data_IF_873709739379
#
_entry.id   IF_873709739379
#
_cell.length_a   1.000
_cell.length_b   1.000
_cell.length_c   1.000
_cell.angle_alpha   90.00
_cell.angle_beta   90.00
_cell.angle_gamma   90.00
#
_symmetry.space_group_name_H-M   'P 1'
#
loop_
_entity.id
_entity.type
_entity.pdbx_description
1 polymer ?
#
# COMPACT_ATOMS: atom_id res chain seq x y z
N UNK A 1 26.71 -2.42 3.03
CA UNK A 1 25.23 -1.98 3.01
C UNK A 1 24.57 -0.96 3.91
N UNK A 2 24.40 -0.47 3.51
CA UNK A 2 23.44 0.97 3.91
C UNK A 2 22.26 0.06 4.77
N UNK A 3 22.21 -0.30 6.15
CA UNK A 3 21.11 -0.79 6.80
C UNK A 3 20.16 0.31 7.30
N UNK A 4 18.58 0.25 6.50
CA UNK A 4 18.11 1.44 6.87
C UNK A 4 17.79 1.03 8.38
N UNK A 5 17.87 1.47 9.29
CA UNK A 5 17.12 1.81 10.65
C UNK A 5 15.37 1.54 10.58
N UNK A 6 14.71 -0.04 11.00
CA UNK A 6 13.36 0.17 11.04
C UNK A 6 13.19 0.65 12.71
N UNK A 7 12.18 1.74 12.96
CA UNK A 7 11.67 2.14 13.72
C UNK A 7 10.59 1.47 14.71
N UNK A 8 10.94 0.82 15.69
CA UNK A 8 9.66 0.12 16.46
C UNK A 8 9.60 1.34 17.44
N UNK A 9 8.22 1.06 17.82
CA UNK A 9 7.52 1.75 18.81
C UNK A 9 6.42 1.25 19.23
N UNK A 10 5.80 1.57 20.72
CA UNK A 10 4.57 0.79 20.83
C UNK A 10 3.51 2.07 21.48
N UNK A 11 2.48 1.65 20.99
CA UNK A 11 1.06 2.34 21.03
C UNK A 11 -0.15 1.47 21.85
N UNK A 12 -0.60 2.47 23.14
CA UNK A 12 -1.61 1.94 23.59
C UNK A 12 -3.10 2.21 23.07
N UNK A 13 -3.58 0.91 22.82
CA UNK A 13 -5.22 0.76 22.14
C UNK A 13 -6.22 0.68 22.92
N UNK A 14 -7.76 1.01 22.67
CA UNK A 14 -8.82 0.82 23.47
C UNK A 14 -8.69 -0.57 23.50
N UNK A 15 -9.47 -1.22 24.26
CA UNK A 15 -9.21 -2.56 25.20
C UNK A 15 -8.31 -3.05 25.90
N UNK A 16 -7.17 -2.23 26.42
CA UNK A 16 -5.60 -2.39 26.90
C UNK A 16 -5.06 -3.57 26.03
N UNK A 17 -5.38 -2.87 24.11
CA UNK A 17 -4.34 -3.77 23.41
C UNK A 17 -3.18 -2.85 23.11
N UNK A 18 -2.35 -3.48 23.00
CA UNK A 18 -0.81 -3.16 22.72
C UNK A 18 -0.25 -3.34 21.62
N UNK A 19 -0.41 -2.07 20.51
CA UNK A 19 0.47 -2.21 19.34
C UNK A 19 1.50 -2.39 18.91
N UNK A 20 2.42 -3.05 18.55
CA UNK A 20 3.81 -2.76 18.22
C UNK A 20 3.46 -1.89 16.61
N UNK A 21 4.16 -0.22 16.66
CA UNK A 21 4.13 0.61 15.67
C UNK A 21 5.62 0.18 14.78
N UNK A 22 5.49 0.47 13.50
CA UNK A 22 6.70 0.06 12.75
C UNK A 22 6.64 1.54 12.05
N UNK A 23 7.81 1.99 12.16
CA UNK A 23 7.48 3.55 11.62
C UNK A 23 8.65 2.75 10.40
N UNK A 24 8.14 2.90 9.00
CA UNK A 24 8.70 2.08 7.59
C UNK A 24 9.61 3.96 6.97
N UNK A 25 10.60 3.80 5.89
CA UNK A 25 10.73 5.17 5.12
C UNK A 25 9.94 5.38 4.41
N UNK A 26 10.06 6.98 4.66
CA UNK A 26 8.50 7.38 3.25
C UNK A 26 8.92 7.33 2.02
N UNK A 27 7.86 7.14 1.56
CA UNK A 27 7.74 6.51 0.15
C UNK A 27 6.57 6.73 -0.89
N UNK A 28 6.21 7.57 -2.10
CA UNK A 28 5.30 7.70 -2.53
C UNK A 28 4.47 7.10 -3.45
N UNK A 29 5.26 5.92 -3.73
CA UNK A 29 4.65 4.53 -4.74
C UNK A 29 5.58 3.16 -4.43
N UNK A 30 5.17 1.80 -4.99
CA UNK A 30 5.87 0.42 -4.70
C UNK A 30 6.60 0.32 -5.93
N UNK A 31 6.92 1.39 -6.50
CA UNK A 31 7.88 1.72 -7.55
C UNK A 31 8.82 1.83 -7.56
N UNK A 32 9.99 1.01 -6.29
CA UNK A 32 11.03 1.59 -6.07
C UNK A 32 12.16 2.02 -6.82
N UNK A 33 12.63 3.41 -6.07
CA UNK A 33 14.03 3.98 -6.89
C UNK A 33 15.39 3.98 -5.95
N UNK A 34 14.77 3.62 -4.47
CA UNK A 34 16.13 3.82 -3.85
C UNK A 34 15.90 2.36 -3.32
N UNK A 35 17.15 2.48 -2.27
CA UNK A 35 16.93 1.43 -1.51
C UNK A 35 16.00 1.04 0.35
N UNK A 36 15.61 2.44 0.34
CA UNK A 36 14.52 2.62 1.45
C UNK A 36 13.80 2.47 1.56
N UNK A 37 13.34 2.75 -0.37
CA UNK A 37 11.88 2.40 -0.58
C UNK A 37 11.47 0.72 -1.11
N UNK A 38 13.13 -0.04 -1.34
CA UNK A 38 13.03 -1.61 -1.41
C UNK A 38 12.61 -2.16 -0.24
N UNK A 39 13.25 -1.59 1.05
CA UNK A 39 13.03 -2.33 2.32
C UNK A 39 11.10 -2.36 2.57
N UNK A 40 10.79 -1.39 2.34
CA UNK A 40 9.24 -1.34 2.55
C UNK A 40 8.56 -2.26 1.20
N UNK A 41 9.12 -2.54 0.35
CA UNK A 41 8.40 -3.37 -0.85
C UNK A 41 8.83 -4.60 -0.60
N UNK A 42 9.97 -5.26 0.44
CA UNK A 42 9.87 -6.59 0.76
C UNK A 42 9.74 -6.96 2.14
N UNK A 43 9.42 -5.84 3.11
CA UNK A 43 8.66 -6.50 3.84
C UNK A 43 7.24 -6.48 3.47
N UNK A 44 6.42 -5.62 2.78
CA UNK A 44 5.18 -5.95 2.18
C UNK A 44 4.70 -7.10 1.27
N UNK A 45 5.75 -7.72 1.01
CA UNK A 45 5.84 -8.86 0.43
C UNK A 45 6.10 -10.14 0.65
N UNK A 46 6.66 -9.78 2.03
CA UNK A 46 6.95 -11.03 2.69
C UNK A 46 6.01 -11.43 4.24
N UNK A 47 4.67 -12.26 3.81
CA UNK A 47 4.00 -12.40 4.51
C UNK A 47 4.49 -13.51 5.97
N UNK A 48 5.96 -14.50 6.31
CA UNK A 48 6.48 -14.87 6.83
C UNK A 48 7.88 -14.02 7.70
N UNK A 49 7.62 -12.78 7.32
CA UNK A 49 8.63 -11.99 8.66
C UNK A 49 7.84 -11.69 9.71
N UNK A 50 8.82 -11.49 10.66
CA UNK A 50 8.33 -11.40 12.02
C UNK A 50 7.37 -9.61 11.91
N UNK A 51 8.05 -8.57 11.14
CA UNK A 51 7.38 -7.49 11.25
C UNK A 51 6.29 -7.14 10.50
N UNK A 52 6.02 -8.39 9.51
CA UNK A 52 5.01 -8.22 8.85
C UNK A 52 3.39 -7.64 9.54
N UNK A 53 2.67 -6.56 8.65
CA UNK A 53 2.21 -5.99 9.56
C UNK A 53 0.59 -6.78 9.49
N UNK A 54 -0.26 -6.86 10.78
CA UNK A 54 -1.68 -7.00 11.03
C UNK A 54 -2.25 -6.01 10.09
N UNK A 55 -2.21 -4.75 10.05
CA UNK A 55 -2.58 -3.50 9.36
C UNK A 55 -1.12 -2.34 9.17
N UNK A 56 -1.49 -1.88 7.91
CA UNK A 56 -1.10 -0.54 6.81
C UNK A 56 -1.90 0.65 7.27
N UNK A 57 -1.27 1.77 8.21
CA UNK A 57 -1.91 2.88 8.09
C UNK A 57 -0.60 3.68 6.95
N UNK A 58 -1.50 4.18 5.92
CA UNK A 58 -0.88 4.97 4.51
C UNK A 58 -1.42 6.46 5.29
N UNK A 59 -0.53 7.34 5.49
CA UNK A 59 -0.59 8.73 5.90
C UNK A 59 -0.61 9.86 4.93
N UNK A 60 -1.29 10.57 4.70
CA UNK A 60 -1.58 11.53 3.68
C UNK A 60 -2.08 13.21 4.05
N UNK A 61 -1.80 13.87 3.99
CA UNK A 61 -2.22 14.81 4.13
C UNK A 61 -3.66 15.67 3.14
N UNK A 62 -4.15 16.52 3.69
CA UNK A 62 -5.52 17.44 2.97
C UNK A 62 -4.56 17.41 1.63
N UNK A 63 -4.10 18.59 1.60
CA UNK A 63 -3.44 19.12 0.51
C UNK A 63 -2.76 18.10 -0.64
N UNK A 64 -2.22 16.94 -0.43
CA UNK A 64 -1.36 16.33 -1.18
C UNK A 64 -2.18 14.89 -1.28
N UNK A 65 -3.61 14.62 -0.96
CA UNK A 65 -4.30 13.62 -0.95
C UNK A 65 -4.32 12.63 -2.82
N UNK A 66 -4.83 13.44 -3.21
CA UNK A 66 -4.31 12.50 -4.51
C UNK A 66 -3.34 11.90 -4.89
N UNK A 67 -1.85 12.19 -5.20
CA UNK A 67 -0.33 12.11 -4.69
C UNK A 67 -0.74 11.15 -3.80
N UNK A 68 -0.92 10.85 -3.02
CA UNK A 68 -0.38 9.69 -2.20
C UNK A 68 -1.84 8.56 -2.18
N UNK A 69 -2.78 9.03 -2.56
CA UNK A 69 -3.29 7.90 -2.63
C UNK A 69 -2.99 6.86 -4.00
N UNK A 70 -1.55 7.34 -4.38
CA UNK A 70 -1.14 6.21 -5.42
C UNK A 70 -0.65 4.80 -4.35
N UNK A 71 0.54 4.72 -3.13
CA UNK A 71 1.20 4.37 -2.10
C UNK A 71 -0.36 3.49 -2.29
N UNK A 72 -1.15 4.45 -1.37
CA UNK A 72 -2.66 3.61 -0.94
C UNK A 72 -2.87 2.63 -1.59
N UNK A 73 -3.34 2.86 -2.61
CA UNK A 73 -4.20 1.80 -4.00
C UNK A 73 -3.37 0.46 -3.73
N UNK A 74 -2.19 0.56 -4.04
CA UNK A 74 -0.89 -0.29 -4.09
C UNK A 74 -1.20 -0.78 -2.80
N UNK A 75 -0.91 -0.37 -1.65
CA UNK A 75 -0.39 -1.60 -0.75
C UNK A 75 -2.11 -2.11 -0.32
N UNK A 76 -3.13 -1.75 -0.39
CA UNK A 76 -4.59 -2.23 -0.26
C UNK A 76 -4.28 -3.29 -1.70
N UNK A 77 -3.80 -3.44 -2.74
CA UNK A 77 -3.74 -4.47 -3.89
C UNK A 77 -2.88 -5.46 -3.65
N UNK A 78 -2.19 -5.04 -2.50
CA UNK A 78 -1.35 -6.54 -1.56
C UNK A 78 -2.24 -7.44 -0.79
N UNK A 79 -3.75 -7.17 -0.66
CA UNK A 79 -4.61 -7.35 0.28
C UNK A 79 -4.32 -7.15 1.86
N UNK A 80 -3.46 -6.35 1.87
CA UNK A 80 -3.24 -5.91 3.69
C UNK A 80 -4.26 -5.37 3.94
N UNK A 81 -5.01 -5.10 5.26
CA UNK A 81 -6.03 -4.21 5.65
C UNK A 81 -5.26 -3.10 5.71
N UNK A 82 -5.72 -2.06 5.02
CA UNK A 82 -4.97 -0.65 5.32
C UNK A 82 -6.18 0.71 5.61
N UNK A 83 -5.74 1.13 6.82
CA UNK A 83 -6.43 2.63 6.92
C UNK A 83 -5.87 3.63 6.23
N UNK A 84 -6.49 4.13 5.67
CA UNK A 84 -6.24 5.50 4.91
C UNK A 84 -6.32 7.08 6.44
N UNK A 85 -5.34 7.44 6.50
CA UNK A 85 -5.19 8.68 7.82
C UNK A 85 -4.91 9.83 6.87
N UNK A 86 -5.57 10.58 6.90
CA UNK A 86 -5.79 12.18 6.33
C UNK A 86 -5.38 12.82 7.46
N UNK A 87 -4.31 13.53 7.37
CA UNK A 87 -3.65 14.25 8.52
C UNK A 87 -3.95 15.93 7.77
N UNK A 88 -3.69 17.28 8.99
CA UNK A 88 -3.75 18.20 8.67
C UNK A 88 -5.07 18.81 8.80
N UNK A 89 -6.30 18.13 8.86
CA UNK A 89 -7.50 18.51 9.34
C UNK A 89 -7.84 19.49 9.30
N UNK A 90 -6.76 20.21 10.81
CA UNK A 90 -7.00 21.57 11.05
C UNK A 90 -7.03 22.49 9.82
N UNK A 91 -6.43 22.44 9.24
CA UNK A 91 -5.58 23.48 7.66
C UNK A 91 -7.34 23.50 6.69
N UNK A 92 -7.84 22.49 6.78
CA UNK A 92 -9.20 22.33 6.02
C UNK A 92 -9.77 23.67 5.52
N UNK A 93 -10.56 24.25 6.63
CA UNK A 93 -11.49 25.22 6.62
C UNK A 93 -10.71 26.96 6.10
N UNK A 94 -9.46 27.09 6.64
CA UNK A 94 -8.69 27.55 6.44
C UNK A 94 -8.21 27.55 4.76
N UNK A 95 -8.10 26.18 3.90
CA UNK A 95 -7.73 25.92 2.54
C UNK A 95 -8.86 26.36 1.82
N UNK A 96 -9.76 25.79 2.20
CA UNK A 96 -11.08 25.94 1.76
C UNK A 96 -11.24 24.36 1.17
N UNK A 97 -10.82 23.45 1.55
CA UNK A 97 -10.83 22.31 1.40
C UNK A 97 -12.32 21.33 2.33
N UNK A 98 -13.04 20.73 1.19
CA UNK A 98 -14.07 19.98 2.07
C UNK A 98 -14.00 17.96 1.20
N UNK A 99 -14.00 17.19 1.93
CA UNK A 99 -13.49 15.74 1.86
C UNK A 99 -15.23 15.04 1.72
N UNK A 100 -15.79 14.31 0.81
CA UNK A 100 -16.70 13.40 1.28
C UNK A 100 -16.17 12.17 1.70
N UNK A 101 -15.67 11.95 3.14
CA UNK A 101 -15.25 10.67 3.59
C UNK A 101 -16.18 9.60 2.98
N UNK A 102 -17.70 9.52 3.45
CA UNK A 102 -18.31 8.39 3.16
C UNK A 102 -17.82 8.05 1.51
N UNK A 103 -17.84 8.75 0.68
CA UNK A 103 -17.35 8.39 -0.34
C UNK A 103 -16.42 8.12 -0.96
N UNK A 104 -15.33 8.30 -0.49
CA UNK A 104 -13.82 8.29 -0.38
C UNK A 104 -13.57 7.02 0.44
N UNK A 105 -14.42 6.20 1.30
CA UNK A 105 -14.20 5.19 1.90
C UNK A 105 -14.70 3.78 1.01
N UNK A 106 -16.18 4.43 0.78
CA UNK A 106 -17.04 3.44 -0.16
C UNK A 106 -15.81 2.93 -1.53
N UNK A 107 -15.32 4.01 -2.36
CA UNK A 107 -14.51 3.99 -3.37
C UNK A 107 -13.00 3.19 -3.29
N UNK A 108 -12.34 3.52 -2.16
CA UNK A 108 -11.15 2.88 -2.12
C UNK A 108 -11.47 1.84 -0.80
N UNK A 109 -12.96 1.28 -0.49
CA UNK A 109 -12.69 -0.05 -0.01
C UNK A 109 -12.29 0.04 1.58
N UNK A 110 -11.87 1.17 2.80
CA UNK A 110 -11.38 1.57 3.52
C UNK A 110 -12.50 1.99 4.18
N UNK A 111 -11.57 2.21 5.16
CA UNK A 111 -12.05 2.89 6.76
C UNK A 111 -10.94 3.98 6.52
N UNK A 112 -11.07 5.62 7.05
CA UNK A 112 -10.20 6.47 6.59
C UNK A 112 -10.26 7.25 7.95
N UNK A 113 -9.50 7.89 8.44
CA UNK A 113 -9.37 8.77 9.84
C UNK A 113 -8.86 10.13 9.38
N UNK A 114 -9.39 11.07 9.86
CA UNK A 114 -9.07 12.39 9.35
C UNK A 114 -9.05 13.23 10.89
N UNK A 115 -7.48 13.71 10.82
CA UNK A 115 -6.93 13.97 12.15
C UNK A 115 -6.10 15.05 11.96
N UNK A 116 -5.83 15.90 13.00
CA UNK A 116 -5.04 16.71 12.92
C UNK A 116 -3.76 16.31 14.36
N UNK A 117 -2.31 15.81 13.42
CA UNK A 117 -1.51 15.26 14.83
C UNK A 117 -0.99 16.92 15.57
N UNK A 118 -0.91 17.99 14.91
CA UNK A 118 -0.57 19.22 15.62
C UNK A 118 -1.68 19.60 16.98
N UNK A 119 -3.03 19.21 16.77
CA UNK A 119 -4.33 19.39 17.82
C UNK A 119 -4.33 18.05 18.54
N UNK A 120 -3.82 16.96 18.20
CA UNK A 120 -4.43 15.57 18.60
C UNK A 120 -5.77 15.26 18.60
N UNK A 121 -6.55 16.61 17.58
CA UNK A 121 -8.08 15.20 17.20
C UNK A 121 -7.87 14.67 16.19
N UNK A 122 -8.82 13.40 16.20
CA UNK A 122 -8.89 12.22 15.57
C UNK A 122 -8.26 11.28 15.81
N UNK A 123 -7.74 10.93 17.00
CA UNK A 123 -6.32 10.06 17.20
C UNK A 123 -7.18 9.29 18.11
N UNK A 124 -8.39 9.25 18.48
CA UNK A 124 -8.84 8.09 19.14
C UNK A 124 -10.00 7.49 18.35
N UNK A 125 -10.36 8.03 17.29
CA UNK A 125 -11.06 7.66 15.93
C UNK A 125 -10.32 6.59 15.50
N UNK A 126 -8.94 7.45 15.07
CA UNK A 126 -7.99 6.56 13.99
C UNK A 126 -7.50 4.74 15.26
N UNK A 127 -7.59 5.20 16.50
CA UNK A 127 -6.68 4.17 17.49
C UNK A 127 -7.99 3.14 17.54
N UNK A 128 -9.32 3.77 17.48
CA UNK A 128 -10.34 2.59 17.28
C UNK A 128 -10.26 1.94 15.73
N UNK A 129 -10.22 2.58 14.97
CA UNK A 129 -10.23 1.48 13.58
C UNK A 129 -8.89 0.68 13.76
N UNK A 130 -7.88 0.81 14.14
CA UNK A 130 -7.44 0.05 14.18
C UNK A 130 -7.42 -1.14 14.87
N UNK A 131 -7.85 -0.78 16.36
CA UNK A 131 -8.10 -2.08 17.28
C UNK A 131 -9.25 -2.94 16.40
N UNK A 132 -10.20 -2.31 15.21
CA UNK A 132 -11.21 -3.24 14.44
C UNK A 132 -10.91 -2.94 13.19
N UNK A 133 -9.59 -3.44 13.17
CA UNK A 133 -8.81 -3.38 11.41
C UNK A 133 -9.05 -4.67 10.82
N UNK A 134 -9.56 -6.12 11.21
CA UNK A 134 -10.37 -6.87 10.51
C UNK A 134 -11.66 -7.28 10.25
N UNK A 135 -12.36 -5.92 10.64
CA UNK A 135 -13.45 -5.26 9.47
C UNK A 135 -13.20 -4.57 8.41
N UNK A 136 -12.09 -4.31 8.47
CA UNK A 136 -11.57 -3.26 7.13
C UNK A 136 -11.25 -4.52 6.07
N UNK A 137 -12.26 -4.02 5.04
CA UNK A 137 -11.81 -4.92 3.85
C UNK A 137 -10.44 -5.11 3.12
N UNK A 138 -10.15 -5.90 2.86
CA UNK A 138 -8.59 -6.45 2.11
C UNK A 138 -8.93 -6.39 0.42
N UNK A 139 -9.85 -6.35 0.03
CA UNK A 139 -10.30 -6.11 -1.50
C UNK A 139 -9.12 -5.15 -1.96
N UNK A 140 -8.71 -5.98 -3.22
CA UNK A 140 -8.02 -4.60 -4.14
C UNK A 140 -8.85 -3.49 -5.01
N UNK A 141 -8.18 -2.57 -4.79
CA UNK A 141 -9.22 -1.62 -5.64
C UNK A 141 -8.66 -1.98 -7.38
N UNK A 142 -7.57 -2.33 -8.02
CA UNK A 142 -7.53 -1.98 -9.22
C UNK A 142 -7.33 -3.67 -9.56
N UNK A 143 -7.99 -3.92 -10.52
CA UNK A 143 -7.60 -5.39 -11.12
C UNK A 143 -6.58 -5.42 -12.22
N UNK A 144 -5.38 -5.32 -12.32
CA UNK A 144 -3.92 -5.47 -12.57
C UNK A 144 -4.02 -6.11 -14.21
N UNK A 145 -5.10 -7.18 -14.17
CA UNK A 145 -5.47 -8.09 -15.25
C UNK A 145 -6.39 -7.11 -16.68
N UNK A 146 -6.64 -6.04 -16.27
CA UNK A 146 -7.52 -5.60 -17.42
C UNK A 146 -6.37 -5.03 -18.23
N UNK A 147 -5.16 -4.69 -17.67
CA UNK A 147 -4.18 -3.91 -18.55
C UNK A 147 -3.42 -5.01 -19.68
N UNK A 148 -3.45 -6.07 -19.51
CA UNK A 148 -2.79 -6.95 -20.36
C UNK A 148 -3.80 -8.22 -20.24
N UNK A 149 -4.82 -8.64 -20.15
CA UNK A 149 -5.55 -10.26 -19.89
C UNK A 149 -4.87 -10.96 -20.31
N UNK A 150 -4.02 -11.15 -21.37
CA UNK A 150 -3.58 -12.75 -21.74
C UNK A 150 -2.34 -13.07 -20.73
N UNK A 151 -2.07 -12.02 -20.72
CA UNK A 151 -0.40 -11.92 -19.66
C UNK A 151 -0.68 -12.25 -18.42
N UNK A 152 -1.29 -11.48 -17.54
CA UNK A 152 -2.20 -11.60 -16.32
C UNK A 152 -2.84 -12.77 -16.53
N UNK A 153 -3.66 -13.18 -17.11
CA UNK A 153 -4.39 -14.83 -16.90
C UNK A 153 -2.98 -15.99 -16.85
N UNK A 154 -1.96 -15.65 -17.88
CA UNK A 154 -0.90 -16.82 -18.02
C UNK A 154 -0.19 -17.10 -16.59
N UNK A 155 0.05 -15.69 -15.98
CA UNK A 155 1.06 -15.38 -14.61
C UNK A 155 -0.20 -16.17 -13.93
N UNK A 156 -1.24 -16.26 -13.81
CA UNK A 156 -2.34 -16.72 -12.87
C UNK A 156 -2.39 -17.99 -12.61
N UNK A 157 -2.24 -18.40 -13.81
CA UNK A 157 -2.32 -19.91 -14.26
C UNK A 157 -0.73 -20.98 -13.69
N UNK A 158 0.51 -20.19 -13.89
CA UNK A 158 1.62 -20.41 -13.50
C UNK A 158 1.32 -20.68 -11.59
N UNK A 159 1.12 -19.55 -11.38
CA UNK A 159 1.27 -19.35 -10.23
C UNK A 159 -0.36 -19.01 -8.62
N UNK A 160 -1.36 -20.49 -9.16
CA UNK A 160 -2.54 -20.01 -8.69
C UNK A 160 -2.40 -19.62 -7.18
N UNK A 161 -1.15 -19.75 -6.59
CA UNK A 161 -1.65 -19.49 -5.00
C UNK A 161 -0.56 -18.20 -4.68
N UNK A 162 -0.16 -17.71 -5.72
CA UNK A 162 0.62 -16.32 -5.44
C UNK A 162 -0.97 -14.99 -5.73
N UNK A 163 -0.41 -13.88 -5.17
CA UNK A 163 -1.41 -12.27 -5.49
C UNK A 163 -1.20 -12.33 -7.02
N UNK A 164 -2.04 -11.83 -7.74
CA UNK A 164 -1.33 -11.39 -8.90
C UNK A 164 -0.77 -9.77 -8.97
N UNK A 165 -0.89 -9.24 -8.28
CA UNK A 165 -0.24 -7.97 -8.04
C UNK A 165 1.16 -7.91 -7.11
N UNK A 166 1.23 -8.94 -6.48
CA UNK A 166 2.50 -9.49 -5.89
C UNK A 166 3.17 -9.48 -7.06
N UNK A 167 3.25 -10.80 -7.64
CA UNK A 167 3.88 -11.56 -9.23
C UNK A 167 4.35 -10.24 -10.05
N UNK A 168 3.50 -9.08 -9.84
CA UNK A 168 3.93 -8.21 -10.67
C UNK A 168 4.66 -7.31 -10.43
N UNK A 169 5.23 -6.94 -8.95
CA UNK A 169 5.74 -5.76 -8.05
C UNK A 169 7.44 -6.82 -8.47
N UNK A 170 7.36 -8.12 -8.24
CA UNK A 170 8.57 -9.16 -8.46
C UNK A 170 8.91 -8.63 -10.09
N UNK A 171 8.28 -8.80 -10.78
CA UNK A 171 8.98 -8.91 -12.12
C UNK A 171 9.60 -7.27 -12.49
N UNK A 172 8.58 -6.18 -11.77
CA UNK A 172 8.57 -4.67 -12.26
C UNK A 172 10.16 -4.01 -11.09
N UNK A 173 10.22 -5.22 -10.35
CA UNK A 173 11.12 -4.07 -9.17
C UNK A 173 12.14 -5.33 -9.39
N UNK A 174 13.05 -4.61 -8.21
CA UNK A 174 14.44 -5.01 -8.11
C UNK A 174 14.69 -5.39 -6.61
N UNK A 175 13.74 -6.68 -6.42
CA UNK A 175 13.71 -6.94 -4.87
C UNK A 175 13.92 -8.62 -4.81
N UNK A 176 14.69 -8.43 -3.57
CA UNK A 176 15.21 -9.85 -3.24
C UNK A 176 13.55 -10.19 -2.84
N UNK A 177 13.52 -11.57 -3.10
CA UNK A 177 12.49 -12.54 -2.79
C UNK A 177 12.86 -13.60 -1.78
N UNK A 178 12.40 -13.68 -0.79
CA UNK A 178 12.95 -14.91 0.08
C UNK A 178 12.54 -16.26 -0.19
N UNK A 179 11.37 -16.25 -0.55
CA UNK A 179 10.29 -17.91 -0.92
C UNK A 179 9.49 -17.43 -2.74
N UNK A 180 9.96 -16.92 -3.08
CA UNK A 180 9.39 -16.81 -4.60
C UNK A 180 11.17 -16.80 -5.85
N UNK A 181 10.70 -17.78 -6.02
CA UNK A 181 12.01 -17.73 -7.34
C UNK A 181 12.09 -16.78 -8.13
N UNK A 182 12.41 -15.79 -8.32
CA UNK A 182 12.05 -14.90 -9.04
C UNK A 182 13.14 -15.09 -10.61
N UNK A 183 13.64 -15.37 -10.51
CA UNK A 183 14.68 -16.43 -11.69
C UNK A 183 13.34 -16.84 -12.13
N UNK A 184 12.74 -17.99 -11.74
CA UNK A 184 11.54 -18.47 -12.33
C UNK A 184 10.68 -17.82 -12.93
N UNK A 185 9.84 -16.83 -12.37
CA UNK A 185 8.75 -16.39 -12.66
C UNK A 185 9.51 -15.24 -13.58
N UNK A 186 11.00 -14.54 -13.85
CA UNK A 186 11.58 -14.08 -14.52
C UNK A 186 11.50 -15.15 -15.90
N UNK A 187 12.28 -15.70 -15.97
CA UNK A 187 12.66 -17.16 -17.08
C UNK A 187 11.45 -17.32 -18.05
N UNK A 188 9.87 -17.51 -17.15
CA UNK A 188 8.95 -18.20 -18.10
C UNK A 188 8.04 -16.71 -18.07
N UNK A 189 8.44 -15.31 -18.18
CA UNK A 189 7.43 -14.60 -17.92
C UNK A 189 7.87 -13.15 -18.83
N UNK A 190 9.38 -13.57 -19.34
CA UNK A 190 10.18 -12.32 -19.52
C UNK A 190 9.04 -11.49 -20.28
N UNK A 191 9.49 -10.25 -20.55
CA UNK A 191 8.99 -9.18 -21.31
C UNK A 191 10.72 -8.34 -21.98
N UNK A 192 10.39 -8.20 -22.98
CA UNK A 192 11.60 -6.87 -23.13
C UNK A 192 11.50 -5.40 -22.58
N UNK A 193 12.53 -4.67 -21.74
CA UNK A 193 12.56 -3.69 -21.35
C UNK A 193 11.65 -2.99 -21.88
N UNK A 194 11.33 -2.56 -22.98
CA UNK A 194 10.51 -1.75 -23.70
C UNK A 194 9.24 -1.93 -23.53
N UNK A 195 8.45 -3.40 -23.35
CA UNK A 195 7.43 -3.85 -23.23
C UNK A 195 7.10 -3.72 -21.47
N UNK A 196 8.43 -4.35 -20.95
CA UNK A 196 7.66 -3.87 -19.50
C UNK A 196 7.22 -2.79 -19.18
N UNK A 197 8.18 -1.92 -19.26
CA UNK A 197 8.07 -0.40 -19.15
C UNK A 197 6.81 0.47 -19.79
N UNK A 198 6.32 0.21 -21.04
CA UNK A 198 4.83 0.46 -21.64
C UNK A 198 3.98 -0.13 -20.54
N UNK A 199 4.27 -1.53 -20.15
CA UNK A 199 3.48 -1.62 -19.27
C UNK A 199 2.72 -1.43 -18.44
N UNK A 200 3.94 -0.82 -17.51
CA UNK A 200 4.14 -0.26 -15.81
C UNK A 200 3.13 0.88 -16.30
N UNK A 201 3.67 2.09 -17.71
CA UNK A 201 2.81 3.11 -17.54
C UNK A 201 1.34 2.84 -17.80
N UNK A 202 1.21 1.96 -18.69
CA UNK A 202 -0.38 1.51 -18.73
C UNK A 202 -1.30 1.60 -17.30
N UNK A 203 -0.18 0.37 -16.31
CA UNK A 203 -0.54 0.36 -14.93
C UNK A 203 -1.23 1.97 -14.08
N UNK A 204 0.01 2.39 -14.59
CA UNK A 204 -0.01 3.64 -13.66
C UNK A 204 -1.01 4.51 -13.64
N UNK A 205 -1.42 4.82 -15.46
CA UNK A 205 -2.40 5.49 -16.27
C UNK A 205 -3.53 4.56 -15.54
N UNK A 206 -3.59 3.84 -15.42
CA UNK A 206 -5.42 3.20 -15.22
C UNK A 206 -5.12 3.11 -13.15
N UNK A 207 -4.12 3.33 -12.90
CA UNK A 207 -4.59 3.40 -11.09
C UNK A 207 -5.03 4.94 -11.01
N UNK A 208 -3.89 5.77 -11.94
CA UNK A 208 -4.38 7.56 -11.51
C UNK A 208 -5.81 7.57 -11.99
N UNK A 209 -6.32 7.03 -13.54
CA UNK A 209 -7.78 6.66 -13.50
C UNK A 209 -8.76 6.65 -12.06
N UNK A 210 -7.97 5.59 -11.65
CA UNK A 210 -9.21 5.25 -10.26
C UNK A 210 -9.08 6.27 -9.65
N UNK A 211 -8.06 6.83 -9.07
CA UNK A 211 -7.88 7.44 -8.17
C UNK A 211 -8.65 8.67 -8.41
#
# INVERSE_FOLDING_TARGET
GITVEKKIGFCKLPNNIKANILDLPGTYSLNASSIDENVVIELLLNKNDKLYPDVALVITDVENLKRNLLLFTQIKDLEIPTILVINMADRMKFKGITLDIPYLEEHLKTKIALISSRKGSGIEELKNLIVNYRTISSEPCLNASVIDPEYFNGLRKAFPNQLLYKLWLVITQDVNFLNLERNEIRSSFTKSHSDLKRLQQKETIKRYQFI
#
